data_IF_244983836726
#
_entry.id   IF_244983836726
#
_cell.length_a   1.000
_cell.length_b   1.000
_cell.length_c   1.000
_cell.angle_alpha   90.00
_cell.angle_beta   90.00
_cell.angle_gamma   90.00
#
_symmetry.space_group_name_H-M   'P 1'
#
loop_
_entity.id
_entity.type
_entity.pdbx_description
1 polymer ?
#
# COMPACT_ATOMS: atom_id res chain seq x y z
N UNK A 1 -16.35 4.66 -1.21
CA UNK A 1 -14.93 3.85 -1.01
C UNK A 1 -14.98 2.67 -1.82
N UNK A 2 -13.68 2.49 -2.52
CA UNK A 2 -13.56 1.78 -3.39
C UNK A 2 -13.04 0.37 -3.10
N UNK A 3 -12.98 -0.77 -3.43
CA UNK A 3 -12.51 -2.10 -3.23
C UNK A 3 -11.27 -2.92 -4.02
N UNK A 4 -10.62 -3.43 -3.13
CA UNK A 4 -9.57 -4.04 -4.43
C UNK A 4 -10.37 -4.77 -5.42
N UNK A 5 -11.10 -5.28 -5.78
CA UNK A 5 -11.52 -6.14 -6.54
C UNK A 5 -12.31 -5.24 -7.70
N UNK A 6 -12.28 -4.40 -7.71
CA UNK A 6 -12.77 -2.97 -7.81
C UNK A 6 -11.62 -2.65 -9.17
N UNK A 7 -10.54 -2.09 -8.97
CA UNK A 7 -9.32 -1.39 -9.32
C UNK A 7 -8.65 -2.40 -10.42
N UNK A 8 -8.30 -1.81 -11.43
CA UNK A 8 -7.75 -2.19 -13.01
C UNK A 8 -6.43 -1.57 -12.77
N UNK A 9 -5.58 -2.77 -13.72
CA UNK A 9 -4.30 -1.65 -14.23
C UNK A 9 -3.93 -0.49 -14.85
N UNK A 10 -3.62 0.38 -13.96
CA UNK A 10 -3.35 1.63 -14.38
C UNK A 10 -4.19 2.86 -13.54
N UNK A 11 -4.81 1.97 -13.16
CA UNK A 11 -5.91 3.19 -11.97
C UNK A 11 -5.14 3.41 -10.74
N UNK A 12 -6.25 4.98 -10.62
CA UNK A 12 -5.52 5.78 -9.64
C UNK A 12 -6.75 5.96 -8.68
N UNK A 13 -6.59 5.93 -7.32
CA UNK A 13 -7.46 6.41 -6.24
C UNK A 13 -6.83 6.95 -5.23
N UNK A 14 -7.78 7.33 -4.50
CA UNK A 14 -8.06 8.97 -3.49
C UNK A 14 -8.19 8.01 -2.40
N UNK A 15 -9.29 6.87 -1.85
CA UNK A 15 -9.47 6.59 -0.66
C UNK A 15 -9.79 4.67 -0.82
N UNK A 16 -9.07 3.86 -0.30
CA UNK A 16 -8.99 2.32 -0.13
C UNK A 16 -8.68 2.07 1.08
N UNK A 17 -9.62 1.63 2.16
CA UNK A 17 -9.34 0.72 3.43
C UNK A 17 -8.91 -0.24 2.97
N UNK A 18 -7.46 -1.06 3.88
CA UNK A 18 -6.72 -1.84 3.54
C UNK A 18 -6.09 -2.48 5.09
N UNK A 19 -6.75 -3.70 5.61
CA UNK A 19 -5.80 -4.41 6.50
C UNK A 19 -4.22 -4.73 5.80
N UNK A 20 -3.18 -4.87 6.55
CA UNK A 20 -1.66 -5.12 6.49
C UNK A 20 -1.73 -6.49 6.95
N UNK A 21 -2.05 -7.43 6.37
CA UNK A 21 -1.93 -8.96 6.43
C UNK A 21 -0.50 -9.26 7.30
N UNK A 22 0.43 -8.78 6.23
CA UNK A 22 2.08 -8.97 6.25
C UNK A 22 2.98 -7.98 5.74
N UNK A 23 3.56 -8.07 6.27
CA UNK A 23 4.83 -7.08 6.17
C UNK A 23 5.78 -7.90 5.37
N UNK A 24 6.25 -7.33 4.29
CA UNK A 24 7.20 -8.29 3.71
C UNK A 24 8.54 -7.54 3.81
N UNK A 25 8.89 -5.99 4.71
CA UNK A 25 10.02 -6.00 4.36
C UNK A 25 10.51 -4.50 3.50
N UNK A 26 11.78 -4.45 3.15
CA UNK A 26 12.93 -3.63 1.99
C UNK A 26 12.11 -4.41 1.09
N UNK A 27 11.92 -4.22 -0.68
CA UNK A 27 11.72 -4.63 -1.61
C UNK A 27 13.15 -5.30 -2.00
N UNK A 28 13.43 -6.19 -2.33
CA UNK A 28 15.05 -6.41 -2.65
C UNK A 28 15.59 -5.77 -4.42
N UNK A 29 14.26 -4.94 -4.81
CA UNK A 29 14.62 -4.35 -6.15
C UNK A 29 14.91 -2.78 -5.52
N UNK A 30 14.52 -2.50 -4.73
CA UNK A 30 15.00 -1.11 -4.27
C UNK A 30 16.38 -0.77 -3.79
N UNK A 31 16.73 0.52 -4.30
CA UNK A 31 17.86 1.36 -4.37
C UNK A 31 18.44 1.92 -2.51
N UNK A 32 19.51 1.08 -2.61
CA UNK A 32 19.97 1.78 -1.18
C UNK A 32 19.99 3.34 -0.25
N UNK A 33 19.98 4.03 -1.47
CA UNK A 33 19.49 5.65 -1.09
C UNK A 33 18.23 5.65 -1.61
N UNK A 34 17.21 5.15 -1.55
CA UNK A 34 15.94 5.27 -1.72
C UNK A 34 15.08 3.82 -1.28
N UNK A 35 14.88 3.66 -0.01
CA UNK A 35 14.42 1.94 -0.11
C UNK A 35 12.65 2.19 -0.19
N UNK A 36 12.11 1.09 -0.79
CA UNK A 36 11.17 0.85 -1.11
C UNK A 36 10.69 -0.19 -0.22
N UNK A 37 9.54 -0.34 0.39
CA UNK A 37 9.26 -1.16 1.48
C UNK A 37 8.12 -2.02 0.97
N UNK A 38 7.73 -2.68 1.18
CA UNK A 38 6.57 -3.65 0.81
C UNK A 38 5.54 -4.46 1.84
N UNK A 39 4.12 -4.97 1.12
CA UNK A 39 3.37 -5.34 2.49
C UNK A 39 2.71 -5.77 1.50
N UNK A 40 2.11 -7.35 2.12
CA UNK A 40 0.46 -7.90 1.69
C UNK A 40 -0.74 -6.98 2.58
N UNK A 41 -1.50 -6.48 1.44
CA UNK A 41 -2.27 -5.92 1.85
C UNK A 41 -3.88 -6.67 1.82
N UNK A 42 -4.69 -6.35 2.26
CA UNK A 42 -6.66 -7.22 2.10
C UNK A 42 -7.82 -6.46 2.49
N UNK A 43 -8.42 -6.67 1.87
CA UNK A 43 -9.55 -5.90 2.30
C UNK A 43 -10.74 -7.15 2.25
N UNK A 44 -12.06 -7.17 1.81
CA UNK A 44 -13.08 -8.16 2.27
C UNK A 44 -13.26 -8.89 1.24
N UNK A 45 -12.66 -8.04 -0.55
CA UNK A 45 -12.51 -8.93 -1.39
C UNK A 45 -11.59 -9.63 -2.02
N UNK A 46 -10.50 -9.25 -1.74
CA UNK A 46 -9.53 -9.68 -2.38
C UNK A 46 -8.02 -9.38 -1.43
N UNK A 47 -6.73 -9.72 -1.80
CA UNK A 47 -5.51 -9.19 -0.99
C UNK A 47 -4.58 -8.82 -2.38
N UNK A 48 -3.68 -7.86 -1.94
CA UNK A 48 -2.72 -7.12 -3.20
C UNK A 48 -1.67 -6.99 -2.61
N UNK A 49 -0.56 -6.99 -3.24
CA UNK A 49 0.83 -6.39 -2.64
C UNK A 49 0.73 -4.99 -2.76
N UNK A 50 1.40 -4.04 -2.19
CA UNK A 50 1.64 -2.98 -1.84
C UNK A 50 2.94 -2.57 -1.34
N UNK A 51 3.76 -1.68 -1.98
CA UNK A 51 4.78 -1.03 -2.09
C UNK A 51 4.54 0.25 -1.97
N UNK A 52 5.06 0.84 -0.94
CA UNK A 52 5.48 2.17 -0.53
C UNK A 52 6.59 2.75 0.06
N UNK A 53 6.60 4.64 -0.21
CA UNK A 53 7.86 4.75 -0.26
C UNK A 53 8.09 5.22 0.91
N UNK A 54 9.22 5.85 2.01
CA UNK A 54 9.39 6.53 2.90
C UNK A 54 8.92 8.22 2.12
N UNK A 55 7.91 8.77 3.29
CA UNK A 55 7.85 10.31 2.60
C UNK A 55 7.13 10.95 4.12
N UNK A 56 7.03 12.33 3.95
CA UNK A 56 6.41 12.83 4.66
C UNK A 56 4.72 12.56 5.66
N UNK A 57 3.93 11.52 4.25
CA UNK A 57 2.83 10.94 4.76
C UNK A 57 2.63 9.59 4.97
N UNK A 58 3.87 9.08 4.76
CA UNK A 58 3.57 7.63 4.33
C UNK A 58 5.30 7.35 5.49
N UNK A 59 5.47 6.73 6.78
CA UNK A 59 6.29 6.22 7.78
C UNK A 59 6.66 4.88 7.95
N UNK A 60 6.99 3.69 7.33
CA UNK A 60 6.95 2.72 7.17
C UNK A 60 7.49 2.36 8.41
N UNK A 61 8.22 2.78 9.99
CA UNK A 61 8.11 2.29 11.00
C UNK A 61 6.73 2.43 11.30
N UNK A 62 5.60 3.45 11.11
CA UNK A 62 4.21 3.20 11.63
C UNK A 62 3.45 2.48 11.03
N UNK A 63 3.79 1.44 9.47
CA UNK A 63 3.16 0.56 8.98
C UNK A 63 3.11 -0.98 9.97
N UNK A 64 1.87 -1.27 10.42
CA UNK A 64 1.53 -2.58 11.33
C UNK A 64 1.06 -3.36 10.84
N UNK A 65 1.63 -5.04 10.89
CA UNK A 65 0.52 -6.14 10.61
C UNK A 65 -0.52 -5.89 11.54
N UNK A 66 -1.87 -6.50 11.16
CA UNK A 66 -3.30 -6.21 11.80
C UNK A 66 -3.54 -4.77 11.94
N UNK A 67 -3.25 -3.77 11.45
CA UNK A 67 -3.87 -2.71 11.42
C UNK A 67 -4.38 -2.45 9.99
N UNK A 68 -5.43 -1.25 10.22
CA UNK A 68 -6.07 -1.14 8.73
C UNK A 68 -5.85 0.44 8.92
N UNK A 69 -5.51 1.28 7.55
CA UNK A 69 -4.45 2.07 7.01
C UNK A 69 -5.88 2.31 5.96
N UNK A 70 -6.13 3.74 5.39
CA UNK A 70 -6.49 4.65 4.43
C UNK A 70 -5.24 4.65 3.77
N UNK A 71 -5.73 4.33 2.39
CA UNK A 71 -4.43 4.69 1.53
C UNK A 71 -5.05 4.75 0.42
N UNK A 72 -4.13 5.72 -0.47
CA UNK A 72 -4.41 6.45 -2.04
C UNK A 72 -2.79 6.02 -2.52
N UNK A 73 -3.16 5.70 -4.31
CA UNK A 73 -2.07 5.57 -4.74
C UNK A 73 -2.54 5.38 -6.26
N UNK A 74 -1.81 4.62 -6.79
CA UNK A 74 -1.61 4.13 -8.40
C UNK A 74 -1.40 2.36 -8.18
N UNK A 75 -2.75 1.71 -8.86
CA UNK A 75 -1.96 0.50 -9.33
C UNK A 75 -1.17 0.34 -10.81
N UNK A 76 -0.32 -0.65 -9.89
CA UNK A 76 0.86 -0.83 -11.31
C UNK A 76 0.80 -2.75 -10.98
N UNK A 77 1.22 -2.98 -12.06
CA UNK A 77 2.41 -4.18 -11.81
C UNK A 77 3.87 -4.55 -11.89
N UNK A 78 4.10 -6.02 -11.15
CA UNK A 78 4.97 -6.42 -11.17
C UNK A 78 5.31 -7.89 -11.22
N UNK A 79 6.26 -8.41 -12.40
CA UNK A 79 6.28 -9.18 -12.97
C UNK A 79 4.48 -10.17 -12.76
N UNK A 80 4.38 -9.15 -13.86
CA UNK A 80 2.68 -9.64 -13.96
C UNK A 80 1.77 -9.92 -13.00
N UNK A 81 1.92 -9.48 -11.83
CA UNK A 81 0.64 -9.35 -10.72
C UNK A 81 0.67 -7.95 -10.51
N UNK A 82 -0.50 -7.68 -10.27
CA UNK A 82 -0.71 -6.24 -9.75
C UNK A 82 -0.31 -6.04 -8.56
N UNK A 83 0.02 -4.28 -8.58
CA UNK A 83 0.47 -4.20 -6.69
C UNK A 83 -0.15 -2.55 -7.06
N UNK A 84 -0.28 -2.11 -5.78
CA UNK A 84 -0.60 -0.59 -5.51
C UNK A 84 0.63 -0.42 -5.10
N UNK A 85 1.15 1.10 -6.11
CA UNK A 85 2.15 1.59 -5.70
C UNK A 85 1.91 2.96 -4.64
N UNK A 86 2.76 3.39 -3.45
CA UNK A 86 2.24 4.76 -2.93
C UNK A 86 3.36 5.40 -2.77
N UNK A 87 4.03 6.74 -3.37
CA UNK A 87 4.97 7.21 -3.06
C UNK A 87 5.84 8.66 -4.19
N UNK A 88 6.43 9.04 -3.67
CA UNK A 88 7.29 10.19 -4.91
C UNK A 88 6.60 11.74 -4.74
N UNK A 89 5.07 12.05 -4.83
CA UNK A 89 4.38 12.64 -5.01
C UNK A 89 2.92 12.70 -4.86
N UNK A 90 2.64 11.45 -4.32
CA UNK A 90 0.96 10.52 -4.86
C UNK A 90 1.19 10.06 -3.97
N UNK A 91 0.02 9.90 -3.00
CA UNK A 91 -0.35 8.57 -2.01
C UNK A 91 -0.19 8.65 -0.74
N UNK A 92 -1.08 8.51 0.24
CA UNK A 92 -0.74 8.13 1.13
C UNK A 92 -1.01 7.49 2.01
N UNK A 93 -0.54 6.95 3.31
CA UNK A 93 -0.63 6.09 4.38
C UNK A 93 -1.31 6.84 5.98
N UNK A 94 -2.57 6.68 5.73
CA UNK A 94 -3.25 6.96 6.98
C UNK A 94 -4.06 6.04 7.78
N UNK A 95 -3.08 5.90 9.32
CA UNK A 95 -3.64 5.01 10.19
C UNK A 95 -4.77 5.41 10.38
N UNK A 96 -6.18 4.26 10.45
CA UNK A 96 -6.86 4.39 11.28
C UNK A 96 -7.10 4.10 12.38
N UNK A 97 -7.10 5.44 13.18
CA UNK A 97 -7.07 5.63 14.61
C UNK A 97 -9.01 5.91 14.88
N UNK A 98 -9.17 4.33 15.49
CA UNK A 98 -10.62 4.46 16.16
C UNK A 98 -11.22 2.96 16.12
N UNK A 99 -10.98 2.28 17.10
CA UNK A 99 -12.33 1.22 17.61
C UNK A 99 -12.72 0.06 16.55
N UNK A 100 -11.81 -0.77 17.31
CA UNK A 100 -12.98 -1.94 17.52
C UNK A 100 -12.86 -2.79 18.64
#
# INVERSE_FOLDING_TARGET
MVRLHELSLGDTFEDLLVEVYQLEGVDPASKPRDPVYSALVRDPSSYCRLIYRANNNCKPSNVKRGKFYRISGRVSSYRGRMQIQIGSSWGRVEKVNGEE
#
